data_IF_103997190212
#
_entry.id   IF_103997190212
#
_cell.length_a   1.000
_cell.length_b   1.000
_cell.length_c   1.000
_cell.angle_alpha   90.00
_cell.angle_beta   90.00
_cell.angle_gamma   90.00
#
_symmetry.space_group_name_H-M   'P 1'
#
loop_
_entity.id
_entity.type
_entity.pdbx_description
1 polymer ?
#
# COMPACT_ATOMS: atom_id res chain seq x y z
N UNK A 1 -2.50 1.81 -6.45
CA UNK A 1 -1.87 0.51 -6.27
C UNK A 1 -0.46 0.44 -5.06
N UNK A 2 0.21 -0.16 -4.72
CA UNK A 2 1.43 -0.26 -3.48
C UNK A 2 2.83 0.67 -4.83
N UNK A 3 3.44 1.19 -4.30
CA UNK A 3 4.82 1.33 -5.05
C UNK A 3 3.87 2.99 -6.16
N UNK A 4 2.59 3.29 -5.95
CA UNK A 4 2.92 4.60 -6.63
C UNK A 4 2.82 5.83 -5.70
N UNK A 5 2.53 7.01 -6.42
CA UNK A 5 2.92 7.99 -5.81
C UNK A 5 1.79 8.72 -4.94
N UNK A 6 2.04 9.44 -4.09
CA UNK A 6 0.73 9.85 -3.50
C UNK A 6 1.27 11.22 -3.06
N UNK A 7 0.42 12.41 -3.42
CA UNK A 7 0.12 14.08 -2.81
C UNK A 7 -0.36 14.13 -1.91
N UNK A 8 -0.03 14.65 -0.53
CA UNK A 8 -0.91 15.53 0.45
C UNK A 8 -1.36 16.70 -0.10
N UNK A 9 -2.25 17.41 0.39
CA UNK A 9 -2.68 18.60 0.04
C UNK A 9 -1.63 19.71 0.53
N UNK A 10 -0.85 19.66 1.91
CA UNK A 10 0.16 20.19 1.95
C UNK A 10 1.70 19.75 1.38
N UNK A 11 1.34 19.43 0.08
CA UNK A 11 2.43 18.88 -0.78
C UNK A 11 3.65 18.54 -0.58
N UNK A 12 3.96 17.38 0.27
CA UNK A 12 4.65 16.37 0.75
C UNK A 12 4.49 14.94 -0.43
N UNK A 13 5.03 14.50 -0.97
CA UNK A 13 4.88 13.57 -1.75
C UNK A 13 5.93 12.37 -1.16
N UNK A 14 4.63 11.28 -1.36
CA UNK A 14 5.44 9.69 -0.55
C UNK A 14 4.95 8.88 -1.72
N UNK A 15 5.13 7.63 -1.39
CA UNK A 15 4.74 6.31 -1.80
C UNK A 15 3.37 5.48 -1.14
N UNK A 16 2.26 4.94 -1.91
CA UNK A 16 1.49 3.95 -1.60
C UNK A 16 1.88 2.54 -1.03
N UNK A 17 2.01 2.55 0.47
CA UNK A 17 2.17 1.32 0.76
C UNK A 17 0.98 0.06 0.72
N UNK A 18 1.06 -0.67 1.28
CA UNK A 18 -0.10 -2.13 1.19
C UNK A 18 -1.50 -1.43 0.90
N UNK A 19 -2.64 -2.12 -0.07
CA UNK A 19 -3.47 -1.83 -0.41
C UNK A 19 -4.52 -2.43 0.52
N UNK A 20 -6.04 -2.22 1.79
CA UNK A 20 -5.94 -3.35 2.70
C UNK A 20 -7.81 -2.81 2.14
N UNK A 21 -8.63 -3.74 2.74
CA UNK A 21 -10.10 -3.60 2.71
C UNK A 21 -10.65 -4.13 4.20
N UNK A 22 -11.23 -3.31 4.22
CA UNK A 22 -11.87 -3.64 5.89
C UNK A 22 -13.46 -4.32 5.96
N UNK A 23 -13.25 -5.12 6.56
CA UNK A 23 -14.64 -6.41 6.99
C UNK A 23 -15.41 -6.19 7.81
N UNK A 24 -16.61 -5.55 7.68
CA UNK A 24 -17.67 -6.07 8.73
C UNK A 24 -18.90 -6.10 8.53
N UNK A 25 -19.51 -6.42 9.17
CA UNK A 25 -21.59 -6.48 8.69
C UNK A 25 -22.13 -5.86 7.53
N UNK A 26 -21.42 -4.46 7.83
CA UNK A 26 -22.16 -3.04 7.06
C UNK A 26 -21.02 -3.24 5.76
N UNK A 27 -20.06 -3.85 5.50
CA UNK A 27 -19.58 -4.24 4.33
C UNK A 27 -20.48 -5.39 3.38
N UNK A 28 -20.96 -6.07 3.97
CA UNK A 28 -21.86 -7.35 3.42
C UNK A 28 -23.12 -6.75 3.09
N UNK A 29 -23.10 -5.48 3.27
CA UNK A 29 -25.09 -5.08 3.02
C UNK A 29 -24.69 -3.80 2.05
N UNK A 30 -23.65 -3.01 2.06
CA UNK A 30 -23.69 -1.60 1.71
C UNK A 30 -21.94 -2.31 0.45
N UNK A 31 -23.12 -1.97 -0.59
CA UNK A 31 -21.47 -1.96 -1.89
C UNK A 31 -20.46 -1.02 -2.05
N UNK A 32 -21.25 0.62 -1.63
CA UNK A 32 -20.05 1.36 -1.60
C UNK A 32 -19.13 0.94 -0.80
N UNK A 33 -19.41 0.83 0.48
CA UNK A 33 -18.33 0.32 2.29
C UNK A 33 -17.84 -0.85 1.29
N UNK A 34 -18.44 -2.01 0.59
CA UNK A 34 -17.42 -3.34 0.64
C UNK A 34 -15.76 -2.67 -0.50
N UNK A 35 -16.46 -1.66 -1.71
CA UNK A 35 -15.23 -1.00 -3.08
C UNK A 35 -14.49 -0.35 -1.93
N UNK A 36 -14.93 0.24 -0.49
CA UNK A 36 -13.75 1.23 0.02
C UNK A 36 -12.33 0.79 0.17
N UNK A 37 -11.59 1.29 -0.26
CA UNK A 37 -9.67 0.79 -0.11
C UNK A 37 -9.44 1.76 1.09
N UNK A 38 -8.12 1.40 1.65
CA UNK A 38 -7.67 1.81 2.84
C UNK A 38 -5.95 1.62 2.09
N UNK A 39 -5.08 2.82 2.06
CA UNK A 39 -3.66 2.82 2.05
C UNK A 39 -3.00 2.58 2.89
N UNK A 40 -2.22 1.99 3.07
CA UNK A 40 -1.32 2.34 4.43
C UNK A 40 -0.04 2.94 3.95
N UNK A 41 0.31 4.10 4.75
CA UNK A 41 1.66 4.31 3.92
C UNK A 41 2.68 4.93 5.58
N UNK A 42 3.27 6.30 5.61
CA UNK A 42 4.33 6.45 7.05
C UNK A 42 3.56 7.47 7.08
N UNK A 43 3.07 7.64 8.80
CA UNK A 43 2.34 8.70 8.97
C UNK A 43 3.20 9.79 9.23
N UNK A 44 4.34 10.22 8.32
CA UNK A 44 5.00 11.59 8.13
C UNK A 44 4.34 12.34 7.03
N UNK A 45 3.93 11.15 6.12
CA UNK A 45 3.41 11.81 4.90
C UNK A 45 2.59 13.33 4.43
N UNK A 46 1.32 12.74 5.35
CA UNK A 46 0.36 13.94 5.73
C UNK A 46 -0.63 14.02 7.15
N UNK A 47 -0.77 15.00 7.55
CA UNK A 47 -1.93 15.27 8.53
C UNK A 47 -2.87 14.55 8.55
N UNK A 48 -3.70 14.40 9.96
CA UNK A 48 -5.01 13.46 10.59
C UNK A 48 -6.21 14.83 9.56
N UNK A 49 -6.98 13.47 8.60
CA UNK A 49 -7.90 14.09 8.02
C UNK A 49 -7.74 15.22 6.45
N UNK A 50 -6.35 15.09 6.43
CA UNK A 50 -6.05 15.93 5.05
C UNK A 50 -6.07 15.21 4.17
N UNK A 51 -6.68 16.06 3.18
CA UNK A 51 -6.72 15.04 1.47
C UNK A 51 -5.86 14.45 0.83
N UNK A 52 -5.76 13.53 0.08
CA UNK A 52 -4.34 13.13 -0.20
C UNK A 52 -5.02 12.42 -1.59
N UNK A 53 -3.83 13.01 -2.79
CA UNK A 53 -4.39 12.58 -4.35
C UNK A 53 -3.17 11.15 -4.47
N UNK A 54 -3.72 9.99 -4.55
CA UNK A 54 -2.83 9.02 -5.07
C UNK A 54 -3.08 8.91 -6.70
N UNK A 55 -1.82 8.49 -7.24
CA UNK A 55 -1.95 7.93 -8.52
C UNK A 55 -2.02 8.86 -9.67
N UNK A 56 -3.05 8.45 -10.30
CA UNK A 56 -3.32 9.37 -11.51
C UNK A 56 -4.35 10.10 -11.21
N UNK A 57 -4.99 10.38 -9.85
CA UNK A 57 -5.57 11.57 -9.36
C UNK A 57 -7.28 10.77 -8.73
N UNK A 58 -6.70 9.93 -7.80
CA UNK A 58 -7.68 9.27 -6.97
C UNK A 58 -7.63 10.41 -5.70
N UNK A 59 -9.07 10.82 -5.31
CA UNK A 59 -8.77 11.21 -4.18
C UNK A 59 -9.13 10.50 -2.69
N UNK A 60 -8.40 10.52 -1.89
CA UNK A 60 -8.61 10.16 -0.63
C UNK A 60 -8.12 11.24 1.02
N UNK A 61 -8.46 10.77 1.82
CA UNK A 61 -8.23 11.32 3.22
C UNK A 61 -7.37 10.68 4.03
N UNK A 62 -6.36 11.35 5.05
CA UNK A 62 -5.52 10.35 6.45
C UNK A 62 -6.85 10.28 7.12
N UNK A 63 -7.32 8.87 7.39
CA UNK A 63 -8.62 8.45 8.09
C UNK A 63 -8.13 7.84 9.42
N UNK A 64 -6.63 7.29 9.72
CA UNK A 64 -6.20 6.75 10.94
C UNK A 64 -4.91 7.04 10.69
N UNK A 65 -4.13 7.29 12.02
CA UNK A 65 -2.89 7.14 12.67
C UNK A 65 -2.78 6.59 13.64
N UNK A 66 -1.60 6.11 13.31
CA UNK A 66 -0.79 5.18 15.06
C UNK A 66 -0.69 5.77 15.20
N UNK A 67 -0.98 5.78 17.19
CA UNK A 67 -0.22 6.27 18.12
C UNK A 67 1.78 6.08 18.15
N UNK A 68 1.56 5.31 18.08
CA UNK A 68 2.86 4.23 18.42
C UNK A 68 4.11 4.10 17.21
N UNK A 69 3.69 4.11 16.15
CA UNK A 69 4.88 3.83 14.91
C UNK A 69 4.07 4.84 13.73
N UNK A 70 5.45 4.87 12.84
CA UNK A 70 5.16 5.88 11.76
C UNK A 70 4.28 4.83 10.51
N UNK A 71 2.78 4.61 10.81
CA UNK A 71 1.62 4.37 10.11
C UNK A 71 0.80 5.80 9.93
N UNK A 72 0.01 5.44 8.78
CA UNK A 72 -1.46 5.79 8.59
C UNK A 72 -2.17 5.53 7.34
N UNK A 73 -3.50 5.17 7.63
CA UNK A 73 -4.83 4.62 6.76
C UNK A 73 -5.25 6.06 6.09
N UNK A 74 -4.83 6.00 4.75
CA UNK A 74 -5.68 6.85 4.26
C UNK A 74 -7.25 6.10 3.24
N UNK A 75 -8.01 6.25 3.34
CA UNK A 75 -9.34 6.24 3.05
C UNK A 75 -9.52 6.97 1.45
N UNK A 76 -10.01 5.94 0.67
CA UNK A 76 -10.37 5.81 -0.60
C UNK A 76 -11.94 5.32 -0.94
N UNK A 77 -12.70 6.55 -1.19
CA UNK A 77 -13.73 6.47 -1.47
C UNK A 77 -13.59 5.62 -2.74
N UNK A 78 -15.16 4.56 -3.01
CA UNK A 78 -15.38 3.97 -4.05
C UNK A 78 -15.69 4.54 -5.34
N UNK A 79 -15.09 4.07 -6.31
CA UNK A 79 -16.18 4.99 -7.67
C UNK A 79 -17.32 4.30 -7.74
N UNK A 80 -18.04 4.75 -8.91
CA UNK A 80 -19.71 4.48 -8.64
C UNK A 80 -19.66 4.73 -10.69
N UNK A 81 -20.75 4.15 -11.16
CA UNK A 81 -20.98 4.17 -12.26
C UNK A 81 -22.58 3.76 -12.15
N UNK A 82 -23.73 4.94 -12.88
CA UNK A 82 -24.66 4.39 -13.07
C UNK A 82 -25.29 4.05 -14.66
N UNK A 83 -25.67 2.83 -14.71
CA UNK A 83 -26.45 2.48 -15.62
C UNK A 83 -28.25 2.41 -15.32
N UNK A 84 -28.61 2.55 -16.44
CA UNK A 84 -30.45 2.65 -16.87
C UNK A 84 -30.61 0.96 -17.02
N UNK A 85 -31.16 -0.19 -16.41
CA UNK A 85 -32.03 -0.97 -16.40
C UNK A 85 -32.97 -1.37 -17.29
N UNK A 86 -33.85 -1.32 -17.59
CA UNK A 86 -35.08 -1.01 -18.49
C UNK A 86 -35.61 -2.76 -18.66
N UNK A 87 -36.75 -3.47 -18.33
CA UNK A 87 -37.20 -4.69 -18.95
C UNK A 87 -38.75 -4.71 -18.88
N UNK A 88 -39.69 -5.34 -19.70
CA UNK A 88 -40.87 -5.54 -19.98
C UNK A 88 -41.47 -5.66 -18.28
N UNK A 89 -42.26 -5.05 -18.59
CA UNK A 89 -43.88 -5.62 -17.04
C UNK A 89 -44.91 -6.87 -18.29
N UNK A 90 -45.41 -7.88 -17.71
CA UNK A 90 -45.98 -8.81 -18.24
C UNK A 90 -47.26 -8.03 -18.90
N UNK A 91 -47.81 -6.75 -18.49
CA UNK A 91 -48.82 -6.33 -19.31
C UNK A 91 -49.07 -4.84 -19.46
N UNK A 92 -47.23 -4.00 -18.98
CA UNK A 92 -47.87 -2.92 -18.70
C UNK A 92 -46.27 -1.89 -19.48
N UNK A 93 -46.21 -0.88 -19.39
CA UNK A 93 -45.47 0.41 -19.85
C UNK A 93 -43.48 -0.68 -19.52
N UNK A 94 -42.63 -0.59 -20.16
CA UNK A 94 -41.48 -0.51 -19.86
C UNK A 94 -41.08 0.03 -18.64
N UNK A 95 -40.37 -0.66 -17.58
CA UNK A 95 -39.68 0.17 -16.40
C UNK A 95 -38.36 0.09 -16.45
N UNK A 96 -38.14 1.35 -16.04
CA UNK A 96 -36.44 1.32 -16.15
C UNK A 96 -36.48 1.61 -14.65
N UNK A 97 -35.26 1.36 -14.53
CA UNK A 97 -34.39 1.49 -13.32
C UNK A 97 -32.72 1.89 -13.21
N UNK A 98 -33.08 2.75 -12.35
CA UNK A 98 -30.95 3.43 -12.25
C UNK A 98 -30.50 2.18 -11.63
N UNK A 99 -29.57 1.66 -11.67
CA UNK A 99 -28.37 0.69 -11.42
C UNK A 99 -27.49 1.34 -10.69
N UNK A 100 -27.37 1.51 -9.78
CA UNK A 100 -25.55 2.18 -9.29
C UNK A 100 -24.53 0.82 -8.63
N UNK A 101 -23.73 1.00 -9.83
CA UNK A 101 -22.38 0.28 -9.48
C UNK A 101 -21.19 0.78 -8.67
N UNK A 102 -20.88 0.11 -7.20
CA UNK A 102 -19.49 0.73 -6.93
C UNK A 102 -18.24 -0.39 -7.38
N UNK A 103 -17.18 0.51 -7.55
CA UNK A 103 -15.89 -0.18 -7.86
C UNK A 103 -14.92 0.24 -7.10
N UNK A 104 -13.83 -0.23 -6.47
CA UNK A 104 -12.61 0.28 -6.07
C UNK A 104 -11.73 0.88 -6.87
N UNK A 105 -11.09 1.74 -6.25
CA UNK A 105 -10.17 2.84 -6.79
C UNK A 105 -8.76 2.94 -6.37
N UNK A 106 -8.66 1.47 -5.61
CA UNK A 106 -7.06 1.01 -5.30
C UNK A 106 -7.27 -0.68 -5.53
N UNK A 107 -6.55 -0.96 -5.61
CA UNK A 107 -6.25 -2.38 -5.65
C UNK A 107 -5.14 -2.89 -4.96
N UNK A 108 -5.10 -4.41 -4.77
CA UNK A 108 -3.85 -4.94 -3.69
C UNK A 108 -3.03 -5.11 -4.91
N UNK A 109 -2.16 -4.57 -5.29
CA UNK A 109 -1.48 -5.15 -6.62
C UNK A 109 -0.17 -4.07 -5.96
N UNK A 110 0.98 -4.53 -6.48
CA UNK A 110 2.12 -3.23 -6.22
C UNK A 110 2.87 -3.82 -7.54
N UNK A 111 3.13 -2.25 -8.04
CA UNK A 111 3.92 -2.12 -9.29
C UNK A 111 6.20 -3.04 -8.35
N UNK A 112 6.30 -3.08 -9.27
CA UNK A 112 7.79 -3.85 -9.48
C UNK A 112 8.54 -4.11 -11.05
N UNK A 113 9.31 -4.51 -10.69
CA UNK A 113 10.34 -5.09 -12.22
C UNK A 113 10.46 -6.40 -12.60
N UNK A 114 9.80 -7.15 -13.57
CA UNK A 114 9.55 -8.11 -13.99
C UNK A 114 10.96 -8.11 -13.71
N UNK A 115 11.50 -10.01 -13.06
CA UNK A 115 12.97 -10.23 -13.61
C UNK A 115 13.15 -10.71 -14.75
N UNK A 116 12.44 -10.84 -15.82
CA UNK A 116 13.00 -11.19 -16.93
C UNK A 116 13.22 -10.39 -18.21
N UNK A 117 12.96 -8.89 -17.83
CA UNK A 117 13.02 -8.33 -18.81
C UNK A 117 13.27 -6.47 -18.08
N UNK A 118 13.26 -6.59 -17.03
CA UNK A 118 13.26 -5.19 -16.10
C UNK A 118 11.72 -4.06 -16.54
N UNK A 119 10.89 -5.02 -17.13
CA UNK A 119 9.44 -3.77 -17.20
C UNK A 119 8.66 -3.75 -16.24
N UNK A 120 7.95 -2.58 -15.47
CA UNK A 120 7.45 -2.91 -14.46
C UNK A 120 6.14 -3.57 -14.89
N UNK A 121 5.85 -4.68 -13.62
CA UNK A 121 4.97 -5.85 -13.80
C UNK A 121 3.76 -5.48 -12.42
N UNK A 122 2.67 -5.85 -12.53
CA UNK A 122 2.10 -5.30 -11.37
C UNK A 122 1.17 -6.71 -10.59
N UNK A 123 2.06 -7.38 -9.80
CA UNK A 123 2.03 -8.72 -9.10
C UNK A 123 1.04 -8.50 -8.09
N UNK A 124 -0.01 -9.17 -7.54
CA UNK A 124 -0.81 -9.22 -6.68
C UNK A 124 -0.41 -9.38 -5.24
N UNK A 125 -0.46 -8.56 -4.24
CA UNK A 125 0.02 -9.16 -2.79
C UNK A 125 -1.15 -9.51 -1.95
N UNK A 126 -0.99 -10.66 -1.93
CA UNK A 126 -1.91 -12.12 -1.46
C UNK A 126 -1.34 -12.16 0.19
N UNK A 127 -0.55 -12.17 0.71
CA UNK A 127 -0.13 -12.01 2.23
C UNK A 127 0.47 -11.25 2.76
N UNK A 128 0.79 -11.47 3.69
CA UNK A 128 1.96 -10.57 4.92
C UNK A 128 2.96 -11.88 5.50
N UNK A 129 4.37 -11.50 5.72
CA UNK A 129 4.68 -11.87 6.80
C UNK A 129 6.12 -11.23 7.41
N UNK A 130 6.69 -11.91 8.19
CA UNK A 130 8.15 -11.39 8.46
C UNK A 130 9.06 -11.15 7.16
N UNK A 131 10.02 -10.02 7.73
CA UNK A 131 10.90 -9.88 6.49
C UNK A 131 11.64 -11.24 6.55
N UNK A 132 12.64 -12.16 5.35
CA UNK A 132 13.24 -13.26 5.86
C UNK A 132 14.92 -12.56 6.44
N UNK A 133 15.11 -13.77 7.13
CA UNK A 133 16.66 -13.59 7.61
C UNK A 133 17.40 -13.89 6.46
N UNK A 134 19.14 -13.34 6.53
CA UNK A 134 20.07 -14.12 6.02
C UNK A 134 19.91 -13.32 4.92
N UNK A 135 20.80 -13.81 3.29
CA UNK A 135 21.15 -13.12 2.40
C UNK A 135 19.59 -13.25 1.16
N UNK A 136 18.40 -13.55 1.55
CA UNK A 136 17.58 -13.78 0.89
C UNK A 136 16.99 -12.14 0.32
N UNK A 137 16.83 -12.35 -0.50
CA UNK A 137 16.60 -10.92 -1.07
C UNK A 137 15.10 -10.48 -1.25
N UNK A 138 14.70 -9.25 -1.59
CA UNK A 138 13.59 -8.86 -1.33
C UNK A 138 13.43 -7.71 -1.98
N UNK A 139 12.27 -6.86 -1.84
CA UNK A 139 11.99 -5.63 -2.95
C UNK A 139 11.62 -4.50 -2.05
N UNK A 140 12.07 -3.38 -2.39
CA UNK A 140 11.46 -1.69 -2.23
C UNK A 140 10.73 -1.24 -3.24
N UNK A 141 9.28 -1.03 -2.96
CA UNK A 141 9.45 0.10 -4.81
C UNK A 141 8.93 1.57 -4.25
N UNK A 142 9.62 1.86 -4.08
CA UNK A 142 9.39 3.66 -4.11
C UNK A 142 9.00 4.46 -5.22
N UNK A 143 8.45 4.94 -5.29
CA UNK A 143 7.98 6.46 -6.49
C UNK A 143 8.84 7.37 -6.70
N UNK A 144 9.70 7.48 -6.06
CA UNK A 144 10.75 8.54 -6.38
C UNK A 144 11.85 7.68 -6.80
N UNK A 145 13.02 6.87 -6.22
CA UNK A 145 13.68 6.15 -6.78
C UNK A 145 13.61 5.09 -7.47
N UNK A 146 12.23 4.71 -7.51
CA UNK A 146 12.18 3.45 -8.48
C UNK A 146 11.86 1.87 -7.53
N UNK A 147 12.17 0.95 -8.24
CA UNK A 147 11.91 -0.03 -7.36
C UNK A 147 13.36 -1.09 -6.85
N UNK A 148 14.35 -1.45 -6.28
CA UNK A 148 15.21 -2.41 -5.89
C UNK A 148 15.15 -3.57 -5.55
N UNK A 149 15.44 -4.53 -5.87
CA UNK A 149 14.97 -5.93 -5.46
C UNK A 149 16.27 -6.64 -5.13
N UNK A 150 17.73 -5.77 -4.67
CA UNK A 150 18.47 -6.53 -4.15
C UNK A 150 18.42 -5.70 -2.77
N UNK A 151 17.64 -5.62 -2.04
CA UNK A 151 17.21 -5.27 -0.23
C UNK A 151 18.04 -6.91 0.21
N UNK A 152 18.60 -6.67 1.29
CA UNK A 152 18.71 -8.44 1.84
C UNK A 152 18.61 -7.95 3.45
N UNK A 153 18.60 -8.38 4.24
CA UNK A 153 17.72 -8.16 5.92
C UNK A 153 19.24 -7.61 6.39
N UNK A 154 19.65 -6.64 7.51
CA UNK A 154 20.61 -6.32 8.44
C UNK A 154 19.96 -6.03 9.63
N UNK A 155 21.26 -5.83 10.75
CA UNK A 155 20.64 -5.29 12.11
C UNK A 155 20.21 -4.17 11.54
N UNK A 156 19.24 -4.02 12.66
CA UNK A 156 18.51 -2.61 12.79
C UNK A 156 19.11 -1.52 13.75
N UNK A 157 19.39 -0.53 13.29
CA UNK A 157 20.27 0.18 13.79
C UNK A 157 19.73 0.51 15.31
N UNK A 158 20.25 0.77 16.78
CA UNK A 158 19.83 0.69 18.18
C UNK A 158 18.71 2.20 17.76
N UNK A 159 19.21 3.22 17.78
CA UNK A 159 18.56 3.83 17.67
C UNK A 159 16.74 3.93 17.06
N UNK A 160 16.92 3.40 16.20
CA UNK A 160 15.79 3.42 14.90
C UNK A 160 14.99 2.34 15.82
N UNK A 161 15.60 1.07 16.54
CA UNK A 161 14.68 -0.32 17.10
C UNK A 161 14.22 0.48 18.53
N UNK A 162 14.39 1.55 19.43
CA UNK A 162 14.43 1.80 20.73
C UNK A 162 12.81 3.18 19.92
N UNK A 163 13.10 3.54 19.13
CA UNK A 163 12.05 4.98 18.83
C UNK A 163 10.66 4.24 18.43
N UNK A 164 11.01 3.49 17.16
CA UNK A 164 10.28 2.65 16.29
C UNK A 164 9.64 1.36 16.59
N UNK A 165 8.49 0.98 17.61
CA UNK A 165 8.48 -0.33 17.51
C UNK A 165 8.15 -0.79 16.28
N UNK A 166 8.42 -2.48 16.21
CA UNK A 166 8.34 -3.18 14.95
C UNK A 166 8.67 -3.14 13.50
N UNK A 167 10.08 -2.09 14.03
CA UNK A 167 10.97 -1.42 13.30
C UNK A 167 12.06 -2.42 12.52
N UNK A 168 12.36 -3.21 10.97
CA UNK A 168 12.98 -3.65 10.62
C UNK A 168 14.24 -3.10 9.66
N UNK A 169 15.10 -3.22 9.38
CA UNK A 169 16.04 -2.71 8.60
C UNK A 169 16.67 -3.74 7.25
N UNK A 170 16.83 -3.22 6.04
CA UNK A 170 17.66 -3.87 4.81
C UNK A 170 18.65 -2.85 4.40
N UNK A 171 19.38 -3.45 3.59
CA UNK A 171 21.09 -2.85 2.64
C UNK A 171 20.58 -3.15 1.75
N UNK A 172 20.72 -2.32 0.56
CA UNK A 172 20.48 -1.92 -0.42
C UNK A 172 21.81 -2.84 -1.30
N UNK A 173 22.22 -3.80 -2.07
CA UNK A 173 22.49 -4.16 -2.69
C UNK A 173 23.40 -3.98 -4.19
N UNK A 174 22.70 -3.15 -4.69
CA UNK A 174 22.74 -2.10 -6.09
C UNK A 174 23.48 -0.91 -5.54
N UNK A 175 23.35 -0.44 -4.33
CA UNK A 175 23.99 0.92 -4.25
C UNK A 175 22.60 1.93 -4.22
N UNK A 176 21.61 1.41 -4.69
CA UNK A 176 20.17 2.51 -5.11
C UNK A 176 19.09 2.38 -3.54
N UNK A 177 20.06 3.69 -3.19
CA UNK A 177 19.54 4.46 -1.91
C UNK A 177 17.97 4.97 -1.80
N UNK A 178 17.02 4.52 -0.86
CA UNK A 178 16.15 5.42 -0.65
C UNK A 178 15.90 7.11 -0.53
N UNK A 179 14.75 7.48 -1.38
CA UNK A 179 15.10 9.26 -1.29
C UNK A 179 13.94 9.73 -1.07
N UNK A 180 13.43 11.16 -0.71
CA UNK A 180 12.83 11.31 0.05
C UNK A 180 11.86 11.78 -1.31
N UNK A 181 10.25 11.17 -0.72
CA UNK A 181 9.18 10.76 -1.58
C UNK A 181 9.14 9.11 -1.85
N UNK A 182 10.13 7.87 -1.48
CA UNK A 182 9.61 6.92 -1.22
C UNK A 182 9.43 6.43 0.32
N UNK A 183 8.70 7.65 1.28
CA UNK A 183 8.34 7.14 2.58
C UNK A 183 7.15 6.62 2.10
N UNK A 184 6.72 4.79 2.84
CA UNK A 184 5.44 4.50 2.80
C UNK A 184 5.49 3.30 1.71
N UNK A 185 6.60 3.16 0.84
CA UNK A 185 7.32 2.61 -0.62
C UNK A 185 6.92 0.88 0.47
N UNK A 186 6.54 0.21 -0.17
CA UNK A 186 6.09 -1.18 -0.27
C UNK A 186 7.28 -2.11 0.39
N UNK A 187 7.30 -2.90 0.95
CA UNK A 187 8.70 -4.22 0.94
C UNK A 187 8.13 -5.46 1.38
N UNK A 188 8.41 -5.92 -0.09
CA UNK A 188 7.91 -7.34 -0.59
C UNK A 188 8.60 -8.52 -1.30
N UNK A 189 8.19 -9.22 -1.29
CA UNK A 189 9.55 -10.38 -2.28
C UNK A 189 9.63 -10.21 -3.21
N UNK A 190 10.60 -10.38 -4.24
CA UNK A 190 10.47 -10.49 -5.10
C UNK A 190 9.87 -11.44 -5.94
N UNK A 191 8.96 -10.80 -7.38
CA UNK A 191 8.27 -11.62 -7.88
C UNK A 191 9.00 -12.29 -9.44
N UNK A 192 8.72 -12.92 -9.86
CA UNK A 192 9.89 -13.53 -10.62
C UNK A 192 9.00 -14.05 -12.02
N UNK A 193 8.11 -12.88 -12.41
CA UNK A 193 7.53 -12.37 -13.80
C UNK A 193 5.77 -12.02 -13.66
N UNK A 194 4.91 -12.77 -12.56
CA UNK A 194 3.63 -12.85 -12.35
C UNK A 194 2.94 -13.26 -11.47
N UNK A 195 3.78 -14.12 -10.73
CA UNK A 195 3.23 -14.61 -8.99
C UNK A 195 2.93 -13.45 -7.96
N UNK A 196 1.84 -14.22 -7.15
CA UNK A 196 1.75 -13.15 -6.01
C UNK A 196 2.88 -13.31 -5.16
N UNK A 197 3.31 -11.76 -4.66
CA UNK A 197 3.91 -11.57 -3.53
C UNK A 197 3.37 -11.36 -2.25
N UNK A 198 4.52 -11.39 -1.50
CA UNK A 198 4.37 -11.34 0.15
C UNK A 198 4.84 -9.77 0.57
N UNK A 199 4.10 -9.47 1.14
CA UNK A 199 4.42 -7.71 1.56
C UNK A 199 4.77 -8.41 3.00
N UNK A 200 6.13 -7.28 3.66
CA UNK A 200 6.75 -7.39 4.56
C UNK A 200 6.52 -6.14 5.36
N UNK A 201 6.28 -4.99 4.91
CA UNK A 201 6.27 -3.62 5.05
C UNK A 201 6.27 -2.73 4.79
N UNK A 202 6.50 -1.20 5.44
CA UNK A 202 6.30 0.18 4.31
C UNK A 202 7.61 0.31 5.15
N UNK A 203 8.10 1.37 4.01
CA UNK A 203 9.55 2.22 4.29
C UNK A 203 8.99 3.35 5.36
N UNK A 204 9.97 3.31 6.13
CA UNK A 204 9.58 4.38 7.34
C UNK A 204 10.86 5.42 6.82
N UNK A 205 11.94 5.41 5.89
CA UNK A 205 12.80 5.96 5.59
C UNK A 205 14.23 5.29 5.50
N UNK A 206 15.18 5.96 4.95
CA UNK A 206 16.67 5.44 4.97
C UNK A 206 18.24 6.44 5.54
N UNK A 207 18.55 5.91 5.79
CA UNK A 207 20.04 6.49 6.42
C UNK A 207 21.56 5.78 6.55
N UNK A 208 22.56 6.75 6.50
CA UNK A 208 24.26 6.08 6.29
C UNK A 208 24.13 6.08 7.64
N UNK A 209 24.50 4.72 8.32
CA UNK A 209 25.20 4.39 9.35
C UNK A 209 27.18 3.82 9.20
N UNK A 210 27.69 3.32 10.44
CA UNK A 210 28.98 2.96 10.15
C UNK A 210 29.22 1.35 9.17
N UNK A 211 28.08 0.92 9.14
CA UNK A 211 27.93 -0.53 8.62
C UNK A 211 27.31 0.33 7.02
N UNK A 212 27.31 1.60 6.60
CA UNK A 212 26.65 1.31 5.40
C UNK A 212 25.30 1.98 5.58
N UNK A 213 24.56 2.09 4.14
CA UNK A 213 23.31 2.91 3.59
C UNK A 213 22.42 1.64 4.20
N UNK A 214 21.50 2.18 4.78
CA UNK A 214 20.06 1.72 5.55
C UNK A 214 19.11 1.67 5.05
N UNK A 215 17.81 0.97 4.70
CA UNK A 215 16.31 1.35 4.55
C UNK A 215 16.03 0.82 5.71
N UNK A 216 15.07 1.57 6.32
CA UNK A 216 14.26 1.26 7.79
C UNK A 216 12.94 1.13 7.04
N UNK A 217 12.34 0.29 7.77
CA UNK A 217 10.50 0.13 7.62
C UNK A 217 10.07 -0.44 8.79
N UNK A 218 8.09 0.06 8.91
CA UNK A 218 7.49 -0.79 9.95
C UNK A 218 7.05 -2.17 9.27
N UNK A 219 6.67 -2.58 9.71
CA UNK A 219 6.78 -4.49 9.53
C UNK A 219 5.45 -4.05 9.61
N UNK A 220 4.53 -5.24 8.59
CA UNK A 220 3.27 -5.29 7.94
C UNK A 220 2.35 -5.66 9.57
N UNK A 221 3.20 -6.63 10.09
CA UNK A 221 2.58 -7.40 11.31
C UNK A 221 1.72 -6.27 12.39
N UNK A 222 2.98 -5.20 12.83
CA UNK A 222 2.89 -4.22 13.19
C UNK A 222 1.34 -3.65 12.94
N UNK A 223 1.16 -3.33 11.50
CA UNK A 223 0.10 -2.51 11.55
C UNK A 223 -1.38 -3.52 12.06
N UNK A 224 -1.13 -4.90 11.39
CA UNK A 224 -2.02 -5.96 12.21
C UNK A 224 -2.44 -5.79 13.49
N UNK A 225 -1.78 -5.80 14.70
CA UNK A 225 -1.27 -5.73 16.45
C UNK A 225 -2.01 -4.64 16.39
N UNK A 226 -2.31 -3.33 15.52
CA UNK A 226 -2.47 -2.13 16.02
C UNK A 226 -4.30 -1.99 15.59
N UNK A 227 -4.43 -2.61 14.40
CA UNK A 227 -5.92 -2.88 13.93
C UNK A 227 -6.61 -4.06 14.10
N UNK A 228 -7.93 -4.15 14.06
CA UNK A 228 -8.86 -4.88 14.15
C UNK A 228 -9.93 -4.89 12.23
N UNK A 229 -10.15 -6.19 11.88
CA UNK A 229 -11.21 -5.93 10.90
C UNK A 229 -10.45 -5.43 9.10
N UNK A 230 -9.43 -5.25 9.54
CA UNK A 230 -8.55 -4.94 8.08
C UNK A 230 -8.26 -6.67 7.53
N UNK A 231 -7.88 -6.42 6.44
CA UNK A 231 -7.16 -7.30 5.53
C UNK A 231 -6.58 -7.30 4.26
N UNK A 232 -5.26 -7.82 3.54
CA UNK A 232 -4.89 -7.15 2.55
C UNK A 232 -6.18 -7.12 1.16
N UNK A 233 -6.01 -6.11 0.43
CA UNK A 233 -7.12 -5.35 -0.83
C UNK A 233 -7.29 -6.90 -1.53
N UNK A 234 -8.70 -7.19 -2.40
CA UNK A 234 -7.78 -8.48 -3.60
C UNK A 234 -7.10 -7.57 -4.93
N UNK A 235 -6.51 -7.76 -5.43
CA UNK A 235 -5.52 -7.55 -6.53
C UNK A 235 -6.87 -7.02 -8.15
N UNK A 236 -7.94 -7.09 -7.72
CA UNK A 236 -9.30 -7.05 -8.82
C UNK A 236 -10.14 -5.54 -8.54
#
# INVERSE_FOLDING_TARGET
MAGTKLVSASGSACTAGAVLQYTSLYTRISQAAAATRYVLTAKHCASMRESVRLGSGVDGYVSWQSPDTDLELITVPPGSSRSESCGPTGSGPIRCSIVVQYYPRATGRVVLPSSTNGRDITPAVTRYAEPPGGEIRFCRSGAASGADCTLVTTTTPSPVSFRIPGAASATPRSGLISVGGDSGAPITSASDGFTDVTIYGILHGGGRYSEGYKDTFVRMSRFFEETSGYSLAPAR
#
